data_IF_736160883353
#
_entry.id   IF_736160883353
#
_cell.length_a   1.000
_cell.length_b   1.000
_cell.length_c   1.000
_cell.angle_alpha   90.00
_cell.angle_beta   90.00
_cell.angle_gamma   90.00
#
_symmetry.space_group_name_H-M   'P 1'
#
loop_
_entity.id
_entity.type
_entity.pdbx_description
1 polymer ?
#
# COMPACT_ATOMS: atom_id res chain seq x y z
N UNK A 1 -18.17 -28.40 23.07
CA UNK A 1 -18.26 -29.03 21.15
C UNK A 1 -17.31 -28.11 20.79
N UNK A 2 -16.09 -28.99 20.61
CA UNK A 2 -15.25 -28.40 20.20
C UNK A 2 -14.87 -28.55 18.91
N UNK A 3 -14.60 -27.72 17.92
CA UNK A 3 -14.48 -27.76 16.39
C UNK A 3 -13.43 -27.66 15.83
N UNK A 4 -12.83 -28.75 15.62
CA UNK A 4 -12.07 -29.14 14.65
C UNK A 4 -11.99 -28.36 13.54
N UNK A 5 -11.13 -27.22 13.71
CA UNK A 5 -11.29 -26.24 12.54
C UNK A 5 -9.90 -25.92 11.53
N UNK A 6 -9.33 -26.64 11.81
CA UNK A 6 -7.98 -27.44 11.41
C UNK A 6 -7.88 -28.40 10.41
N UNK A 7 -8.11 -27.65 9.33
CA UNK A 7 -7.86 -28.83 8.07
C UNK A 7 -6.18 -29.01 7.92
N UNK A 8 -5.79 -30.46 8.24
CA UNK A 8 -4.48 -31.23 8.31
C UNK A 8 -3.46 -30.83 8.60
N UNK A 9 -2.89 -31.35 9.83
CA UNK A 9 -2.02 -31.59 10.28
C UNK A 9 -0.30 -31.32 9.23
N UNK A 10 -0.16 -30.29 8.92
CA UNK A 10 1.58 -29.89 9.02
C UNK A 10 1.39 -28.03 9.51
N UNK A 11 2.17 -27.84 10.84
CA UNK A 11 2.49 -26.73 11.52
C UNK A 11 3.75 -26.73 10.25
N UNK A 12 3.77 -25.39 9.68
CA UNK A 12 4.68 -25.03 8.97
C UNK A 12 5.97 -24.21 9.48
N UNK A 13 7.04 -24.18 9.58
CA UNK A 13 8.08 -23.86 10.43
C UNK A 13 9.57 -23.10 9.46
N UNK A 14 9.29 -21.81 9.87
CA UNK A 14 10.75 -20.79 9.21
C UNK A 14 11.45 -20.12 10.62
N UNK A 15 12.62 -20.04 9.50
CA UNK A 15 14.02 -19.59 10.41
C UNK A 15 12.88 -18.12 10.38
N UNK A 16 12.98 -17.48 9.58
CA UNK A 16 12.32 -15.89 9.38
C UNK A 16 10.73 -16.14 8.52
N UNK A 17 10.42 -15.42 9.10
CA UNK A 17 8.67 -15.14 8.49
C UNK A 17 8.27 -13.42 8.50
N UNK A 18 8.46 -13.38 7.27
CA UNK A 18 7.94 -11.48 6.95
C UNK A 18 6.47 -11.29 6.62
N UNK A 19 6.02 -10.30 7.15
CA UNK A 19 4.63 -10.34 7.08
C UNK A 19 4.48 -8.84 6.69
N UNK A 20 3.97 -8.99 4.84
CA UNK A 20 4.13 -7.82 4.20
C UNK A 20 5.42 -7.83 2.67
N UNK A 21 4.54 -8.14 1.50
CA UNK A 21 5.34 -8.29 0.73
C UNK A 21 5.48 -6.94 -0.17
N UNK A 22 5.55 -5.92 0.67
CA UNK A 22 6.39 -4.39 0.13
C UNK A 22 7.71 -4.41 0.08
N UNK A 23 7.94 -3.43 -0.52
CA UNK A 23 9.59 -2.88 -0.53
C UNK A 23 9.88 -3.41 1.13
N UNK A 24 9.44 -2.71 2.36
CA UNK A 24 10.30 -2.75 3.30
C UNK A 24 10.51 -4.26 3.59
N UNK A 25 9.24 -5.49 3.41
CA UNK A 25 9.30 -6.84 3.65
C UNK A 25 10.36 -7.61 2.52
N UNK A 26 10.27 -6.66 1.40
CA UNK A 26 11.18 -7.84 0.03
C UNK A 26 12.56 -7.81 0.72
N UNK A 27 13.07 -5.77 0.92
CA UNK A 27 14.62 -5.58 1.11
C UNK A 27 14.77 -6.33 2.31
N UNK A 28 14.19 -6.49 3.17
CA UNK A 28 14.60 -7.25 4.44
C UNK A 28 14.80 -8.70 4.41
N UNK A 29 13.61 -9.36 3.11
CA UNK A 29 14.06 -11.07 2.91
C UNK A 29 15.50 -11.25 2.29
N UNK A 30 15.80 -9.74 1.11
CA UNK A 30 16.96 -10.13 0.22
C UNK A 30 18.12 -9.97 1.15
N UNK A 31 18.32 -9.21 2.36
CA UNK A 31 19.37 -8.67 3.19
C UNK A 31 19.50 -9.95 4.06
N UNK A 32 18.11 -10.68 4.30
CA UNK A 32 18.60 -12.02 5.42
C UNK A 32 19.11 -12.82 4.49
N UNK A 33 18.40 -12.97 3.06
CA UNK A 33 19.33 -14.25 2.30
C UNK A 33 20.62 -13.62 2.16
N UNK A 34 20.96 -12.95 1.87
CA UNK A 34 22.40 -12.11 1.55
C UNK A 34 23.21 -12.50 3.12
N UNK A 35 22.61 -12.14 3.92
CA UNK A 35 23.70 -12.76 5.48
C UNK A 35 23.36 -14.06 5.81
N UNK A 36 22.95 -15.27 4.44
CA UNK A 36 22.68 -16.71 5.07
C UNK A 36 21.95 -17.41 5.15
N UNK A 37 20.93 -16.77 5.59
CA UNK A 37 19.70 -17.27 5.88
C UNK A 37 18.73 -18.15 4.51
N UNK A 38 18.97 -19.14 4.52
CA UNK A 38 18.07 -20.20 3.57
C UNK A 38 16.52 -20.13 3.88
N UNK A 39 16.02 -20.46 5.01
CA UNK A 39 14.46 -20.45 5.44
C UNK A 39 13.63 -19.22 5.97
N UNK A 40 13.46 -18.57 4.70
CA UNK A 40 12.38 -17.15 4.57
C UNK A 40 11.43 -17.47 4.40
N UNK A 41 9.98 -17.04 4.93
CA UNK A 41 8.54 -17.17 3.72
C UNK A 41 8.22 -14.97 4.28
N UNK A 42 7.47 -15.28 3.01
CA UNK A 42 6.75 -13.54 3.16
C UNK A 42 5.47 -14.43 2.79
N UNK A 43 4.35 -13.19 3.79
CA UNK A 43 3.39 -13.53 3.64
C UNK A 43 2.28 -12.18 3.47
N UNK A 44 1.95 -12.18 2.23
CA UNK A 44 1.46 -10.83 1.54
C UNK A 44 -0.24 -11.49 1.17
N UNK A 45 -0.96 -10.61 1.90
CA UNK A 45 -2.71 -10.11 2.31
C UNK A 45 -2.71 -10.48 0.13
N UNK A 46 -2.44 -9.42 -0.39
CA UNK A 46 -2.44 -9.15 -2.01
C UNK A 46 -2.20 -10.01 -2.83
N UNK A 47 -2.71 -10.19 -4.25
CA UNK A 47 -2.59 -10.71 -5.59
C UNK A 47 -0.70 -11.17 -5.73
N UNK A 48 -0.31 -9.93 -5.29
CA UNK A 48 0.91 -9.97 -5.79
C UNK A 48 1.83 -9.24 -4.98
N UNK A 49 3.01 -9.28 -5.02
CA UNK A 49 4.24 -8.73 -4.45
C UNK A 49 4.26 -7.06 -4.67
N UNK A 50 4.83 -6.28 -3.52
CA UNK A 50 4.87 -5.12 -4.30
C UNK A 50 4.49 -3.74 -3.53
N UNK A 51 3.01 -4.23 -2.46
CA UNK A 51 3.13 -3.79 -1.91
C UNK A 51 1.78 -2.00 -2.50
N UNK A 52 2.12 -0.93 -1.49
CA UNK A 52 1.82 0.43 -1.92
C UNK A 52 1.94 0.99 -3.33
N UNK A 53 3.42 0.34 -3.59
CA UNK A 53 4.17 1.10 -4.73
C UNK A 53 3.46 0.90 -6.33
N UNK A 54 2.81 -0.66 -6.27
CA UNK A 54 2.15 -0.93 -7.36
C UNK A 54 1.11 -0.23 -7.84
N UNK A 55 0.29 0.70 -7.15
CA UNK A 55 -0.29 1.93 -7.07
C UNK A 55 -0.21 2.89 -7.50
N UNK A 56 1.32 3.25 -7.46
CA UNK A 56 1.69 4.68 -7.24
C UNK A 56 2.41 4.53 -9.12
N UNK A 57 1.56 4.91 -10.21
CA UNK A 57 2.38 4.90 -11.02
C UNK A 57 2.94 6.40 -11.80
N UNK A 58 2.51 7.37 -11.02
CA UNK A 58 3.45 7.89 -11.14
C UNK A 58 5.50 8.08 -11.16
N UNK A 59 6.10 8.90 -11.73
CA UNK A 59 7.14 8.81 -11.74
C UNK A 59 8.12 9.86 -10.32
N UNK A 60 9.02 9.16 -9.70
CA UNK A 60 9.32 9.97 -8.23
C UNK A 60 9.90 9.00 -7.95
N UNK A 61 10.46 7.77 -7.87
CA UNK A 61 11.23 6.64 -6.67
C UNK A 61 12.30 7.14 -7.82
N UNK A 62 13.62 6.59 -7.01
CA UNK A 62 15.21 6.58 -8.06
C UNK A 62 15.66 5.24 -7.05
N UNK A 63 15.93 4.16 -7.88
CA UNK A 63 16.73 3.39 -7.72
C UNK A 63 18.43 4.07 -7.88
N UNK A 64 19.37 4.09 -6.80
CA UNK A 64 20.88 4.21 -6.84
C UNK A 64 21.07 5.87 -7.50
N UNK A 65 22.39 6.15 -7.27
CA UNK A 65 22.91 7.47 -7.37
C UNK A 65 22.17 7.53 -9.14
N UNK A 66 21.72 7.06 -9.73
CA UNK A 66 21.73 7.23 -11.21
C UNK A 66 20.72 8.81 -11.45
N UNK A 67 20.35 9.26 -10.91
CA UNK A 67 18.68 10.41 -10.67
C UNK A 67 17.85 9.98 -11.61
N UNK A 68 17.32 8.53 -11.85
CA UNK A 68 16.40 8.43 -13.35
C UNK A 68 15.09 8.08 -12.38
N UNK A 69 14.38 9.33 -12.66
CA UNK A 69 13.34 8.43 -12.02
C UNK A 69 12.27 7.44 -12.59
N UNK A 70 11.69 6.60 -11.97
CA UNK A 70 10.62 5.63 -12.65
C UNK A 70 9.44 5.49 -11.30
N UNK A 71 8.66 4.86 -12.12
CA UNK A 71 7.35 4.89 -11.54
C UNK A 71 7.43 3.34 -10.31
N UNK A 72 6.16 3.95 -9.49
CA UNK A 72 6.27 2.83 -8.11
C UNK A 72 6.44 1.17 -8.93
N UNK A 73 5.73 0.92 -9.71
CA UNK A 73 5.55 -0.60 -9.92
C UNK A 73 6.97 -1.15 -10.90
N UNK A 74 7.74 -0.07 -11.55
CA UNK A 74 9.08 -0.11 -11.82
C UNK A 74 9.72 -0.48 -10.88
N UNK A 75 9.93 0.32 -9.88
CA UNK A 75 10.76 0.49 -8.41
C UNK A 75 10.45 -1.07 -7.91
N UNK A 76 9.37 -1.32 -7.23
CA UNK A 76 9.00 -2.67 -7.00
C UNK A 76 9.27 -3.90 -8.02
N UNK A 77 9.04 -3.91 -8.76
CA UNK A 77 9.53 -4.98 -9.68
C UNK A 77 11.39 -5.38 -9.57
N UNK A 78 11.77 -4.75 -9.73
CA UNK A 78 13.38 -4.78 -9.27
C UNK A 78 13.46 -5.64 -8.10
N UNK A 79 13.07 -5.27 -6.60
CA UNK A 79 12.79 -6.15 -5.86
C UNK A 79 12.24 -7.55 -5.77
N UNK A 80 10.86 -7.57 -6.78
CA UNK A 80 10.67 -9.05 -6.75
C UNK A 80 11.20 -10.19 -7.76
N UNK A 81 11.97 -9.32 -8.84
CA UNK A 81 12.72 -9.78 -9.31
C UNK A 81 13.82 -10.61 -8.81
N UNK A 82 14.89 -10.00 -7.62
CA UNK A 82 15.67 -10.33 -7.09
C UNK A 82 14.75 -11.24 -6.25
N UNK A 83 13.69 -10.86 -5.53
CA UNK A 83 13.21 -12.11 -4.61
C UNK A 83 13.14 -13.79 -5.62
N UNK A 84 12.64 -13.42 -6.75
CA UNK A 84 12.08 -14.69 -7.72
C UNK A 84 13.91 -15.40 -8.01
N UNK A 85 14.76 -14.71 -8.37
CA UNK A 85 16.52 -15.04 -8.77
C UNK A 85 16.82 -15.71 -7.27
N UNK A 86 16.46 -15.28 -6.16
CA UNK A 86 17.23 -15.96 -4.85
C UNK A 86 16.17 -16.87 -4.36
N UNK A 87 14.99 -17.02 -5.12
CA UNK A 87 14.41 -18.81 -4.93
C UNK A 87 13.74 -17.98 -3.62
N UNK A 88 13.43 -17.02 -3.11
CA UNK A 88 12.74 -16.79 -2.23
C UNK A 88 11.30 -17.05 -1.74
N UNK A 89 10.96 -17.90 -1.13
CA UNK A 89 9.52 -18.08 -1.02
C UNK A 89 7.97 -17.10 -0.47
N UNK A 90 6.88 -17.13 -1.11
CA UNK A 90 5.93 -16.12 -0.48
C UNK A 90 5.08 -16.94 -0.47
N UNK A 91 4.22 -16.40 -0.05
CA UNK A 91 2.54 -16.71 0.25
C UNK A 91 1.73 -15.42 -0.12
N UNK A 92 1.21 -15.58 -1.46
CA UNK A 92 -0.07 -14.41 -1.82
C UNK A 92 -1.29 -14.69 -1.48
N UNK A 93 -2.44 -13.83 -1.90
CA UNK A 93 -3.79 -13.89 -0.66
C UNK A 93 -3.57 -14.68 0.57
N UNK A 94 -2.65 -14.51 1.60
CA UNK A 94 -2.20 -14.99 2.36
C UNK A 94 -3.01 -13.72 3.66
N UNK A 95 -3.94 -13.89 4.33
CA UNK A 95 -3.91 -12.89 5.74
C UNK A 95 -3.58 -13.42 7.04
N UNK A 96 -2.46 -12.67 7.54
CA UNK A 96 -2.75 -13.12 9.24
C UNK A 96 -3.60 -12.43 9.89
N UNK A 97 -3.97 -13.47 10.83
CA UNK A 97 -4.82 -13.34 11.75
C UNK A 97 -4.72 -12.41 13.03
N UNK A 98 -3.57 -13.55 13.48
CA UNK A 98 -2.75 -13.28 14.92
C UNK A 98 -1.67 -13.99 15.46
N UNK A 99 -0.43 -13.22 16.20
CA UNK A 99 0.61 -14.06 16.33
C UNK A 99 0.62 -13.71 17.77
N UNK A 100 1.05 -15.51 18.34
CA UNK A 100 1.28 -15.46 19.61
C UNK A 100 2.81 -14.71 19.96
N UNK A 101 3.01 -14.78 21.40
CA UNK A 101 4.50 -14.41 22.16
C UNK A 101 5.24 -15.48 21.57
N UNK A 102 4.81 -16.77 21.31
CA UNK A 102 6.06 -17.40 21.23
C UNK A 102 6.03 -17.57 19.68
N UNK A 103 5.38 -16.64 18.95
CA UNK A 103 5.75 -16.72 17.39
C UNK A 103 5.32 -17.30 16.63
N UNK A 104 4.13 -18.11 16.92
CA UNK A 104 3.26 -18.81 16.72
C UNK A 104 1.91 -17.66 15.76
N UNK A 105 2.15 -17.80 14.18
CA UNK A 105 1.64 -17.07 13.23
C UNK A 105 0.22 -17.92 12.85
N UNK A 106 -1.31 -17.34 13.31
CA UNK A 106 -2.27 -18.00 12.59
C UNK A 106 -2.76 -16.34 11.10
N UNK A 107 -2.42 -17.56 10.12
CA UNK A 107 -2.71 -17.06 8.68
C UNK A 107 -4.18 -17.83 8.11
N UNK A 108 -4.86 -17.16 7.06
CA UNK A 108 -5.57 -17.66 6.24
C UNK A 108 -5.44 -17.23 4.93
N UNK A 109 -5.88 -18.53 4.04
CA UNK A 109 -5.97 -18.22 2.25
C UNK A 109 -6.94 -19.08 1.93
N UNK A 110 -7.06 -18.78 0.30
CA UNK A 110 -8.13 -19.99 -0.40
C UNK A 110 -7.62 -21.39 -0.15
N UNK A 111 -6.53 -21.46 -0.47
CA UNK A 111 -5.72 -23.19 -0.39
C UNK A 111 -5.26 -23.83 0.28
N UNK A 112 -5.37 -22.77 1.69
CA UNK A 112 -4.67 -23.69 2.77
C UNK A 112 -5.57 -23.75 3.74
N UNK A 113 -6.90 -23.06 3.61
CA UNK A 113 -7.57 -22.40 4.67
C UNK A 113 -7.01 -21.71 5.85
N UNK A 114 -7.14 -21.91 7.07
CA UNK A 114 -7.11 -21.64 8.27
C UNK A 114 -5.68 -22.43 8.66
N UNK A 115 -4.30 -22.13 8.39
CA UNK A 115 -3.63 -22.67 9.25
C UNK A 115 -2.10 -21.55 10.30
N UNK A 116 -1.29 -22.61 10.31
CA UNK A 116 -0.52 -21.99 11.70
C UNK A 116 1.60 -22.19 10.86
N UNK A 117 2.08 -21.05 11.32
CA UNK A 117 3.51 -21.32 11.19
C UNK A 117 4.32 -21.16 12.52
N UNK A 118 5.07 -21.86 12.41
CA UNK A 118 6.07 -21.40 13.91
C UNK A 118 7.11 -20.59 13.09
N UNK A 119 7.80 -19.72 13.70
CA UNK A 119 9.29 -18.61 13.19
C UNK A 119 10.07 -18.63 14.37
N UNK A 120 10.80 -19.25 14.32
CA UNK A 120 12.14 -18.17 14.88
C UNK A 120 12.49 -16.86 14.92
N UNK A 121 12.22 -16.57 14.06
CA UNK A 121 12.16 -14.85 13.95
C UNK A 121 10.57 -13.77 13.07
N UNK A 122 10.10 -13.09 13.50
CA UNK A 122 9.31 -12.47 12.56
C UNK A 122 9.70 -10.72 12.37
N UNK A 123 9.20 -10.16 11.26
CA UNK A 123 9.68 -9.33 10.55
C UNK A 123 8.40 -8.59 10.35
N UNK A 124 7.37 -7.17 10.91
CA UNK A 124 6.61 -6.61 10.62
C UNK A 124 6.44 -5.74 9.70
N UNK A 125 6.44 -6.28 8.40
CA UNK A 125 6.16 -4.95 7.35
C UNK A 125 5.23 -4.67 6.61
N UNK A 126 4.41 -4.74 7.59
CA UNK A 126 2.68 -4.61 6.97
C UNK A 126 2.40 -3.21 6.72
N UNK A 127 3.25 -2.69 6.68
CA UNK A 127 3.11 -1.22 5.80
C UNK A 127 2.24 -0.23 6.32
N UNK A 128 1.93 1.14 6.00
CA UNK A 128 0.86 2.30 6.52
C UNK A 128 -0.57 1.97 6.12
N UNK A 129 -1.70 2.53 6.87
CA UNK A 129 -3.09 2.62 6.25
C UNK A 129 -3.82 3.65 6.48
N UNK A 130 -3.78 4.46 5.18
CA UNK A 130 -4.67 5.55 5.33
C UNK A 130 -5.92 5.41 6.62
N UNK A 131 -5.99 7.20 7.13
CA UNK A 131 -6.78 7.10 8.24
C UNK A 131 -8.01 6.83 7.60
N UNK A 132 -8.96 6.54 8.87
CA UNK A 132 -10.04 6.22 8.28
C UNK A 132 -11.14 7.67 8.23
N UNK A 133 -11.93 7.63 7.55
CA UNK A 133 -12.75 8.51 7.25
C UNK A 133 -13.46 9.31 8.35
N UNK A 134 -13.55 8.28 9.64
CA UNK A 134 -13.83 8.56 10.89
C UNK A 134 -13.36 8.85 11.60
N UNK A 135 -12.00 9.29 11.18
CA UNK A 135 -10.85 9.98 11.96
C UNK A 135 -10.89 11.71 11.57
N UNK A 136 -11.69 11.58 10.05
CA UNK A 136 -11.28 13.00 9.93
C UNK A 136 -12.05 14.28 10.23
N UNK A 137 -13.26 13.54 11.50
CA UNK A 137 -14.32 14.32 11.63
C UNK A 137 -15.00 14.80 11.10
N UNK A 138 -15.30 13.87 10.16
CA UNK A 138 -16.54 14.74 9.00
C UNK A 138 -17.83 14.05 9.22
N UNK A 139 -19.13 14.87 9.09
CA UNK A 139 -20.01 14.41 9.68
C UNK A 139 -20.72 13.20 9.00
N UNK A 140 -20.43 12.85 7.69
CA UNK A 140 -20.81 11.85 6.90
C UNK A 140 -20.41 10.38 6.46
N UNK A 141 -20.47 9.90 7.94
CA UNK A 141 -20.02 8.57 8.20
C UNK A 141 -20.51 7.25 7.17
N UNK A 142 -21.28 7.67 6.20
CA UNK A 142 -22.09 7.11 5.41
C UNK A 142 -22.79 7.14 4.27
N UNK A 143 -22.07 8.87 3.69
CA UNK A 143 -22.15 9.37 2.59
C UNK A 143 -21.44 8.54 1.08
N UNK A 144 -22.15 8.03 0.26
CA UNK A 144 -21.59 7.29 -0.89
C UNK A 144 -20.79 8.63 -1.54
N UNK A 145 -19.80 8.29 -2.31
CA UNK A 145 -18.82 8.83 -3.01
C UNK A 145 -17.52 9.65 -2.04
N UNK A 146 -17.26 9.67 -0.87
CA UNK A 146 -16.17 9.44 -0.07
C UNK A 146 -15.24 8.60 0.06
N UNK A 147 -14.06 8.75 -0.90
CA UNK A 147 -12.81 7.70 -1.10
C UNK A 147 -11.60 8.55 -0.44
N UNK A 148 -10.44 7.45 0.32
CA UNK A 148 -9.65 7.78 0.49
C UNK A 148 -8.59 8.05 -1.22
N UNK A 149 -7.08 8.98 -0.76
CA UNK A 149 -6.41 9.17 -1.80
C UNK A 149 -6.33 7.85 -2.24
N UNK A 150 -5.52 6.58 -1.24
CA UNK A 150 -5.20 5.24 -2.06
C UNK A 150 -6.48 4.50 -2.45
N UNK A 151 -7.66 4.92 -1.90
CA UNK A 151 -8.87 4.10 -2.21
C UNK A 151 -9.10 4.37 -4.02
N UNK A 152 -9.01 5.53 -4.34
CA UNK A 152 -9.22 6.68 -5.60
C UNK A 152 -8.25 5.97 -6.57
N UNK A 153 -6.40 5.91 -6.29
CA UNK A 153 -5.69 5.04 -6.88
C UNK A 153 -5.79 3.80 -7.61
N UNK A 154 -6.20 2.68 -6.26
CA UNK A 154 -6.68 1.64 -6.41
C UNK A 154 -7.71 1.57 -7.62
N UNK A 155 -9.09 2.07 -7.34
CA UNK A 155 -9.55 2.57 -8.72
C UNK A 155 -9.16 2.43 -10.13
N UNK A 156 -8.76 3.46 -10.05
CA UNK A 156 -8.50 4.05 -11.69
C UNK A 156 -7.10 3.08 -11.99
N UNK A 157 -6.19 2.52 -11.38
CA UNK A 157 -4.86 2.09 -11.66
C UNK A 157 -5.20 0.33 -11.76
N UNK A 158 -5.65 -0.09 -10.93
CA UNK A 158 -6.21 -1.36 -11.32
C UNK A 158 -8.04 -2.01 -11.54
N UNK A 159 -8.81 -1.20 -11.41
CA UNK A 159 -9.95 -1.32 -12.18
C UNK A 159 -10.65 -0.36 -12.77
N UNK A 160 -9.39 0.31 -13.75
CA UNK A 160 -9.69 1.72 -14.95
C UNK A 160 -11.44 2.28 -14.47
N UNK A 161 -11.40 2.11 -13.14
CA UNK A 161 -13.02 3.12 -13.25
C UNK A 161 -12.35 4.61 -12.31
N UNK A 162 -13.17 5.43 -12.88
CA UNK A 162 -13.02 7.06 -11.71
C UNK A 162 -14.33 7.03 -10.88
N UNK A 163 -14.12 7.59 -9.59
CA UNK A 163 -15.28 7.59 -8.75
C UNK A 163 -16.06 8.52 -8.76
N UNK A 164 -15.78 9.70 -9.85
CA UNK A 164 -17.12 10.45 -10.08
C UNK A 164 -16.58 11.79 -11.12
N UNK A 165 -17.14 12.52 -11.31
CA UNK A 165 -17.15 13.12 -12.55
C UNK A 165 -16.57 14.66 -12.05
N UNK A 166 -17.10 15.42 -11.01
CA UNK A 166 -16.84 16.29 -10.10
C UNK A 166 -16.34 16.19 -8.97
N UNK A 167 -15.00 16.47 -8.45
CA UNK A 167 -14.58 15.67 -7.26
C UNK A 167 -13.44 17.14 -6.79
N UNK A 168 -13.44 17.13 -5.46
CA UNK A 168 -13.20 17.80 -4.71
C UNK A 168 -12.30 17.30 -3.89
N UNK A 169 -10.76 17.50 -3.57
CA UNK A 169 -9.92 16.62 -2.95
C UNK A 169 -9.74 17.08 -1.69
N UNK A 170 -9.76 16.34 -0.42
CA UNK A 170 -9.52 17.25 0.31
C UNK A 170 -8.24 16.93 1.28
N UNK A 171 -7.10 17.87 1.67
CA UNK A 171 -5.93 17.67 1.82
C UNK A 171 -4.88 18.18 0.88
N UNK A 172 -4.02 18.80 1.35
CA UNK A 172 -2.78 19.28 0.49
C UNK A 172 -1.59 18.69 0.72
N UNK A 173 -1.33 17.37 0.82
CA UNK A 173 -0.43 16.48 0.83
C UNK A 173 0.02 15.79 -0.14
N UNK A 174 1.26 15.47 -0.68
CA UNK A 174 1.60 15.14 -1.71
C UNK A 174 0.87 14.19 -2.05
N UNK A 175 0.44 13.17 -1.79
CA UNK A 175 -0.86 12.23 -1.66
C UNK A 175 -2.13 12.62 -2.80
N UNK A 176 -3.02 13.78 -1.67
CA UNK A 176 -3.90 14.89 -2.66
C UNK A 176 -3.82 15.31 -3.81
N UNK A 177 -2.48 16.04 -3.77
CA UNK A 177 -1.76 16.61 -4.93
C UNK A 177 -2.04 15.62 -6.00
N UNK A 178 -0.83 14.67 -6.21
CA UNK A 178 -0.73 13.66 -7.24
C UNK A 178 -2.02 12.64 -7.55
N UNK A 179 -3.18 12.47 -6.49
CA UNK A 179 -4.05 12.22 -6.90
C UNK A 179 -5.34 13.02 -7.67
N UNK A 180 -5.14 14.48 -7.26
CA UNK A 180 -5.36 15.69 -8.47
C UNK A 180 -5.31 15.20 -9.83
N UNK A 181 -4.12 15.70 -9.88
CA UNK A 181 -3.39 15.45 -11.23
C UNK A 181 -3.53 14.08 -12.27
N UNK A 182 -3.79 12.94 -11.15
CA UNK A 182 -4.65 11.54 -12.10
C UNK A 182 -5.33 11.54 -12.36
N UNK A 183 -6.59 12.11 -11.27
CA UNK A 183 -7.97 12.63 -11.97
C UNK A 183 -8.46 13.04 -13.01
N UNK A 184 -7.84 14.21 -13.12
CA UNK A 184 -7.58 15.45 -13.70
C UNK A 184 -7.04 14.65 -15.43
N UNK A 185 -5.97 13.79 -15.43
CA UNK A 185 -5.54 13.42 -16.63
C UNK A 185 -6.28 12.15 -17.33
N UNK A 186 -7.48 11.41 -16.32
CA UNK A 186 -8.07 10.67 -16.37
C UNK A 186 -9.67 11.27 -17.17
N UNK A 187 -9.52 12.30 -17.30
CA UNK A 187 -10.62 13.22 -18.10
C UNK A 187 -11.82 13.66 -17.08
N UNK A 188 -11.73 13.41 -15.27
CA UNK A 188 -12.64 13.79 -14.74
C UNK A 188 -12.30 15.75 -14.28
N UNK A 189 -13.46 16.04 -13.59
CA UNK A 189 -12.96 17.37 -13.50
C UNK A 189 -12.55 17.24 -11.61
N UNK A 190 -11.54 18.31 -11.05
CA UNK A 190 -10.83 18.37 -10.03
C UNK A 190 -11.28 19.75 -9.61
N UNK A 191 -12.55 20.05 -9.10
CA UNK A 191 -12.87 21.46 -8.57
C UNK A 191 -12.11 22.60 -7.63
N UNK A 192 -11.15 21.28 -6.87
CA UNK A 192 -10.60 22.42 -6.09
C UNK A 192 -9.93 21.09 -5.31
N UNK A 193 -8.74 21.60 -4.56
CA UNK A 193 -8.29 21.03 -3.22
C UNK A 193 -8.12 22.12 -2.43
N UNK A 194 -8.98 21.34 -1.42
CA UNK A 194 -9.31 22.35 0.37
C UNK A 194 -8.10 21.30 1.49
N UNK A 195 -7.65 22.63 1.83
CA UNK A 195 -6.83 22.09 2.74
C UNK A 195 -6.81 22.94 4.19
N UNK A 196 -7.10 22.73 5.58
CA UNK A 196 -7.27 22.95 6.58
C UNK A 196 -6.59 24.25 7.37
N UNK A 197 -5.41 23.57 6.87
CA UNK A 197 -3.96 24.46 7.58
C UNK A 197 -4.18 25.23 6.11
N UNK A 198 -3.38 27.09 6.99
CA UNK A 198 -3.39 28.15 5.96
C UNK A 198 -2.10 27.93 5.03
N UNK A 199 -1.48 26.94 4.77
CA UNK A 199 0.15 26.31 4.22
C UNK A 199 -0.35 24.89 3.70
N UNK A 200 0.50 24.63 2.46
CA UNK A 200 0.75 24.05 1.94
C UNK A 200 0.63 22.55 2.57
N UNK A 201 0.79 21.75 2.84
CA UNK A 201 1.12 20.49 3.90
C UNK A 201 2.35 19.30 2.40
N UNK A 202 2.21 19.24 1.19
CA UNK A 202 2.79 18.68 0.66
C UNK A 202 4.06 19.55 -0.08
N UNK A 203 5.11 18.86 -0.91
CA UNK A 203 5.91 19.62 -1.59
C UNK A 203 5.96 20.62 -2.32
N UNK A 204 6.43 21.94 -3.05
CA UNK A 204 6.19 22.88 -3.77
C UNK A 204 6.23 22.66 -5.30
N UNK A 205 7.12 21.45 -6.00
CA UNK A 205 7.27 21.02 -6.79
C UNK A 205 5.61 20.24 -7.18
N UNK A 206 5.48 19.58 -6.35
CA UNK A 206 3.90 18.39 -6.66
C UNK A 206 3.00 19.67 -6.90
N UNK A 207 2.80 20.74 -6.55
CA UNK A 207 2.12 22.03 -6.23
C UNK A 207 1.79 22.11 -7.54
N UNK A 208 3.12 23.00 -8.41
CA UNK A 208 3.63 23.32 -9.67
C UNK A 208 2.92 22.19 -10.76
N UNK A 209 3.77 21.13 -10.27
CA UNK A 209 3.16 19.98 -11.71
C UNK A 209 1.73 19.39 -11.43
N UNK A 210 1.12 19.20 -10.37
CA UNK A 210 -0.73 18.84 -10.10
C UNK A 210 -1.64 19.53 -9.91
N UNK A 211 -1.20 20.63 -9.64
CA UNK A 211 -2.35 21.83 -9.20
C UNK A 211 -1.88 22.66 -10.23
N UNK A 212 -1.13 23.56 -10.43
CA UNK A 212 -0.78 24.80 -11.44
C UNK A 212 -0.61 24.88 -13.17
N UNK A 213 -0.30 23.24 -12.97
CA UNK A 213 -0.17 23.05 -14.69
C UNK A 213 -1.37 23.11 -15.06
N UNK A 214 -2.35 22.52 -14.50
CA UNK A 214 -3.70 21.92 -14.44
C UNK A 214 -5.18 23.30 -13.96
N UNK A 215 -4.35 23.92 -13.35
CA UNK A 215 -5.24 25.18 -13.46
C UNK A 215 -6.09 24.69 -11.99
N UNK A 216 -6.20 24.16 -10.95
CA UNK A 216 -6.72 23.05 -10.04
C UNK A 216 -6.55 24.07 -9.22
N UNK A 217 -7.64 24.98 -8.33
CA UNK A 217 -7.62 25.83 -7.05
C UNK A 217 -7.23 24.97 -6.04
N UNK A 218 -6.17 25.51 -5.24
CA UNK A 218 -6.19 25.45 -3.59
C UNK A 218 -6.50 26.22 -2.90
N UNK A 219 -7.45 26.00 -2.50
CA UNK A 219 -8.01 26.53 -0.71
C UNK A 219 -7.68 26.25 0.32
N UNK A 220 -6.97 27.36 0.84
CA UNK A 220 -5.78 27.12 2.24
C UNK A 220 -7.04 27.92 3.57
N UNK A 221 -6.76 27.12 4.57
CA UNK A 221 -7.65 27.65 5.54
C UNK A 221 -9.00 26.87 5.37
N UNK A 222 -9.63 26.57 4.70
CA UNK A 222 -10.84 25.58 4.71
C UNK A 222 -10.91 24.23 4.69
N UNK A 223 -12.24 24.38 5.42
CA UNK A 223 -12.93 22.91 5.76
C UNK A 223 -13.60 22.42 4.84
N UNK A 224 -14.45 20.99 4.93
CA UNK A 224 -16.02 20.64 4.52
C UNK A 224 -16.71 20.27 5.28
N UNK A 225 -17.70 20.90 5.56
CA UNK A 225 -19.08 21.44 6.82
C UNK A 225 -19.32 20.23 5.95
#
# INVERSE_FOLDING_TARGET
MSYELFGGDKMQSHDIVIIGGGTAGLSAALEARKLGISDIVIIERENELGGILNRYIHDGFTCDDSKEKITGPEYAYKFIKNINEHEISYKLNTTVLSMTKDKVITAVNDEDGLFEINAKAVILASGACDKRKEILEMPMNKAAGIYTAEAVQKFINFHGCMPGKNIIVYGSNDSGLIVSRRITLEGSHVTAVVEKMPYLRGHQENLSECLDYFNIPLLLGYTIK
#
